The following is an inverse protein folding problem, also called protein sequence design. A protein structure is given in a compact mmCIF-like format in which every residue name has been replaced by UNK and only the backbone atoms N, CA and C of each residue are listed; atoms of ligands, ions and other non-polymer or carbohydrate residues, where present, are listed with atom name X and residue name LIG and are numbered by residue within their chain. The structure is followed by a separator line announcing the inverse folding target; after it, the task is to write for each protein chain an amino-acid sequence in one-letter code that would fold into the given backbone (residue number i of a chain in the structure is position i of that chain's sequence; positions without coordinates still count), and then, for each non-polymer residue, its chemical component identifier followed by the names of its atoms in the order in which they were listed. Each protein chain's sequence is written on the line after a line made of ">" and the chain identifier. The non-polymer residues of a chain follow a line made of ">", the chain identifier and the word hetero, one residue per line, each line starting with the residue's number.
data_IF_783461601446
#
_entry.id   IF_783461601446
#
_cell.length_a   1.000
_cell.length_b   1.000
_cell.length_c   1.000
_cell.angle_alpha   90.00
_cell.angle_beta   90.00
_cell.angle_gamma   90.00
#
_symmetry.space_group_name_H-M   'P 1'
#
loop_
_entity.id
_entity.type
_entity.pdbx_description
1 polymer ?
#
# COMPACT_ATOMS: atom_id res chain seq x y z
N UNK A 1 16.85 52.53 13.24
CA UNK A 1 15.59 52.68 13.13
C UNK A 1 15.07 52.18 12.15
N UNK A 2 15.50 52.30 10.60
CA UNK A 2 14.89 51.66 9.46
C UNK A 2 15.49 50.10 9.51
N UNK A 3 16.20 49.54 10.38
CA UNK A 3 16.91 48.39 9.44
C UNK A 3 16.39 47.59 10.85
N UNK A 4 15.85 48.65 12.21
CA UNK A 4 15.11 47.19 13.06
C UNK A 4 13.84 47.15 12.63
N UNK A 5 13.24 48.05 11.72
CA UNK A 5 11.62 48.15 11.15
C UNK A 5 11.40 46.93 9.90
N UNK A 6 12.91 47.15 9.25
CA UNK A 6 12.88 46.43 7.94
C UNK A 6 12.97 45.30 8.72
N UNK A 7 13.70 44.52 9.18
CA UNK A 7 14.15 43.50 10.25
C UNK A 7 12.58 42.58 10.74
N UNK A 8 11.94 43.58 11.49
CA UNK A 8 10.58 42.85 11.96
C UNK A 8 9.32 42.55 10.36
N UNK A 9 9.82 43.06 9.83
CA UNK A 9 8.61 43.34 8.92
C UNK A 9 9.05 41.89 8.19
N UNK A 10 10.52 41.29 7.70
CA UNK A 10 11.27 40.29 7.32
C UNK A 10 10.57 38.90 8.29
N UNK A 11 10.74 39.08 9.78
CA UNK A 11 10.25 38.42 10.43
C UNK A 11 8.98 37.97 10.45
N UNK A 12 7.95 38.88 10.01
CA UNK A 12 6.70 38.88 10.53
C UNK A 12 5.91 37.99 8.78
N UNK A 13 6.81 38.19 7.93
CA UNK A 13 6.54 37.69 6.53
C UNK A 13 7.70 36.20 6.58
N UNK A 14 8.14 36.08 7.23
CA UNK A 14 8.54 34.70 7.24
C UNK A 14 7.97 33.62 8.31
N UNK A 15 7.50 34.38 8.91
CA UNK A 15 5.86 33.99 10.17
C UNK A 15 4.98 33.33 9.59
N UNK A 16 4.21 34.68 8.44
CA UNK A 16 3.35 34.35 8.05
C UNK A 16 3.61 32.95 6.89
N UNK A 17 4.34 33.28 6.22
CA UNK A 17 5.14 31.89 5.01
C UNK A 17 4.78 30.93 6.13
N UNK A 18 5.34 30.72 7.08
CA UNK A 18 5.80 29.38 7.83
C UNK A 18 4.70 28.81 8.06
N UNK A 19 3.66 29.77 8.67
CA UNK A 19 2.16 29.36 9.43
C UNK A 19 1.27 28.80 7.78
N UNK A 20 1.33 29.40 7.22
CA UNK A 20 0.68 29.14 6.04
C UNK A 20 0.79 27.58 5.25
N UNK A 21 2.56 27.82 5.36
CA UNK A 21 2.89 26.40 4.95
C UNK A 21 3.45 24.85 5.74
N UNK A 22 3.06 25.40 6.97
CA UNK A 22 3.35 24.18 8.07
C UNK A 22 3.28 22.83 7.45
N UNK A 23 2.31 22.40 6.93
CA UNK A 23 2.21 21.11 6.90
C UNK A 23 2.95 20.72 5.33
N UNK A 24 2.91 21.25 4.50
CA UNK A 24 3.91 21.51 3.40
C UNK A 24 5.24 20.84 4.14
N UNK A 25 5.87 21.68 5.09
CA UNK A 25 7.22 22.07 5.95
C UNK A 25 7.05 20.53 6.34
N UNK A 26 6.19 20.48 6.95
CA UNK A 26 5.96 18.95 8.08
C UNK A 26 6.32 17.53 6.81
N UNK A 27 5.67 17.46 6.00
CA UNK A 27 5.91 16.81 4.69
C UNK A 27 7.15 16.50 4.44
N UNK A 28 7.69 17.23 4.05
CA UNK A 28 8.87 17.34 3.29
C UNK A 28 10.33 17.15 4.79
N UNK A 29 10.45 17.95 5.82
CA UNK A 29 11.17 17.28 7.04
C UNK A 29 10.47 15.86 7.01
N UNK A 30 9.37 14.96 6.71
CA UNK A 30 9.12 13.65 6.92
C UNK A 30 10.01 13.01 6.06
N UNK A 31 10.05 13.45 4.44
CA UNK A 31 10.57 12.68 3.43
C UNK A 31 12.41 13.06 3.78
N UNK A 32 12.64 14.36 4.02
CA UNK A 32 14.08 14.37 4.96
C UNK A 32 14.54 12.99 5.61
N UNK A 33 13.86 13.14 6.69
CA UNK A 33 13.92 12.49 7.77
C UNK A 33 14.13 11.07 7.50
N UNK A 34 13.27 10.02 6.76
CA UNK A 34 13.32 9.08 6.10
C UNK A 34 14.18 8.82 5.75
N UNK A 35 15.00 9.28 4.24
CA UNK A 35 16.04 9.87 3.50
C UNK A 35 17.43 9.52 4.50
N UNK A 36 17.31 10.22 5.59
CA UNK A 36 18.18 10.35 6.17
C UNK A 36 18.58 8.93 6.78
N UNK A 37 17.38 8.36 7.59
CA UNK A 37 17.60 7.07 8.13
C UNK A 37 18.07 5.99 7.45
N UNK A 38 17.30 5.79 5.99
CA UNK A 38 17.37 5.31 5.11
C UNK A 38 19.19 4.79 4.41
N UNK A 39 19.66 5.84 4.38
CA UNK A 39 20.70 6.08 3.83
C UNK A 39 21.77 5.68 4.88
N UNK A 40 21.63 6.33 6.22
CA UNK A 40 22.26 5.75 6.96
C UNK A 40 22.31 3.93 7.67
N UNK A 41 21.52 3.24 7.60
CA UNK A 41 20.82 2.21 7.60
C UNK A 41 21.26 1.47 6.88
N UNK A 42 21.01 1.78 5.29
CA UNK A 42 21.45 1.06 4.22
C UNK A 42 20.76 -0.43 4.03
N UNK A 43 19.67 -0.59 4.80
CA UNK A 43 19.86 -2.05 4.87
C UNK A 43 19.34 -2.98 3.26
N UNK A 44 19.21 -2.19 2.36
CA UNK A 44 19.23 -2.84 0.78
C UNK A 44 21.02 -3.42 0.78
N UNK A 45 21.46 -3.38 1.09
CA UNK A 45 22.91 -3.79 0.86
C UNK A 45 23.04 -5.00 2.16
N UNK A 46 21.90 -5.53 3.04
CA UNK A 46 22.10 -6.90 3.17
C UNK A 46 21.29 -7.80 2.40
N UNK A 47 22.54 -9.25 2.86
CA UNK A 47 21.64 -10.47 1.63
C UNK A 47 20.62 -10.38 2.00
N UNK A 48 20.14 -10.31 3.35
CA UNK A 48 18.87 -11.25 3.28
C UNK A 48 17.69 -10.50 3.71
N UNK A 49 17.78 -9.23 3.97
CA UNK A 49 17.39 -8.40 4.42
C UNK A 49 15.93 -7.68 3.12
N UNK A 50 14.95 -6.72 3.48
CA UNK A 50 14.26 -6.09 2.49
C UNK A 50 13.15 -6.96 1.45
N UNK A 51 13.60 -7.89 0.54
CA UNK A 51 12.78 -9.30 0.47
C UNK A 51 12.77 -10.38 0.90
N UNK A 52 11.80 -10.39 2.05
CA UNK A 52 11.73 -11.36 3.28
C UNK A 52 10.37 -11.51 3.90
N UNK A 53 9.97 -12.54 4.70
CA UNK A 53 8.96 -12.43 5.55
C UNK A 53 7.61 -12.58 4.28
N UNK A 54 6.76 -11.98 4.12
CA UNK A 54 5.52 -11.66 3.29
C UNK A 54 5.66 -11.42 1.81
N UNK A 55 7.44 -10.61 2.16
CA UNK A 55 7.51 -9.26 0.86
C UNK A 55 8.21 -10.32 -0.09
N UNK A 56 8.23 -11.72 0.15
CA UNK A 56 8.98 -12.47 -0.57
C UNK A 56 8.05 -12.97 -1.95
N UNK A 57 6.71 -13.37 -0.99
CA UNK A 57 5.67 -13.45 -2.07
C UNK A 57 4.93 -12.36 -2.78
N UNK A 58 4.62 -10.95 -1.74
CA UNK A 58 4.54 -9.50 -2.38
C UNK A 58 5.26 -9.30 -3.64
N UNK A 59 6.22 -9.98 -4.02
CA UNK A 59 7.32 -9.77 -4.81
C UNK A 59 7.82 -10.36 -6.22
N UNK A 60 7.51 -11.33 -5.80
CA UNK A 60 7.47 -13.00 -6.56
C UNK A 60 6.65 -13.00 -8.14
N UNK A 61 5.83 -12.21 -8.24
CA UNK A 61 5.26 -12.00 -9.55
C UNK A 61 6.13 -11.16 -10.34
N UNK A 62 6.77 -10.48 -9.89
CA UNK A 62 7.66 -9.86 -10.86
C UNK A 62 8.79 -10.74 -11.94
N UNK A 63 9.50 -10.58 -10.60
CA UNK A 63 11.32 -11.99 -11.01
C UNK A 63 10.91 -13.08 -11.74
N UNK A 64 9.37 -13.85 -11.42
CA UNK A 64 8.89 -15.10 -11.78
C UNK A 64 8.33 -14.72 -13.44
N UNK A 65 7.59 -13.72 -13.48
CA UNK A 65 7.21 -13.22 -14.56
C UNK A 65 8.29 -12.95 -15.70
N UNK A 66 9.23 -11.88 -15.80
CA UNK A 66 9.89 -10.99 -16.34
C UNK A 66 11.48 -11.58 -16.64
N UNK A 67 12.08 -11.95 -15.82
CA UNK A 67 13.50 -12.87 -15.42
C UNK A 67 13.75 -14.04 -15.43
N UNK A 68 12.75 -15.11 -14.57
CA UNK A 68 12.72 -16.56 -14.84
C UNK A 68 11.75 -16.65 -15.94
N UNK A 69 10.92 -16.33 -16.32
CA UNK A 69 9.90 -16.32 -17.67
C UNK A 69 9.05 -17.66 -16.78
N UNK A 70 8.79 -18.09 -15.82
CA UNK A 70 8.11 -19.32 -15.54
C UNK A 70 7.11 -18.89 -14.42
N UNK A 71 5.79 -18.37 -14.51
CA UNK A 71 5.09 -17.72 -13.78
C UNK A 71 4.17 -19.32 -12.86
N UNK A 72 4.74 -20.30 -13.40
CA UNK A 72 4.55 -21.97 -12.59
C UNK A 72 5.23 -22.15 -11.66
N UNK A 73 6.39 -21.15 -11.67
CA UNK A 73 7.54 -22.03 -10.77
C UNK A 73 8.20 -23.17 -10.96
N UNK A 74 8.37 -24.00 -11.89
CA UNK A 74 8.18 -25.36 -11.78
C UNK A 74 9.89 -25.47 -12.03
N UNK A 75 11.08 -24.39 -11.77
CA UNK A 75 12.17 -24.25 -11.35
C UNK A 75 12.89 -24.52 -10.01
N UNK A 76 11.41 -24.15 -9.35
CA UNK A 76 11.49 -24.36 -8.03
C UNK A 76 12.24 -25.24 -7.29
N UNK A 77 11.26 -26.10 -7.54
CA UNK A 77 11.66 -28.08 -6.74
C UNK A 77 12.81 -28.50 -7.20
N UNK A 78 13.59 -28.07 -8.35
CA UNK A 78 14.82 -28.65 -9.03
C UNK A 78 15.74 -27.69 -8.54
N UNK A 79 15.97 -26.93 -7.85
CA UNK A 79 16.78 -26.04 -7.77
C UNK A 79 16.74 -25.13 -6.49
N UNK A 80 16.30 -25.77 -5.39
CA UNK A 80 15.92 -25.23 -3.83
C UNK A 80 16.91 -24.51 -3.55
N UNK A 81 18.50 -25.05 -3.16
CA UNK A 81 19.60 -24.30 -2.89
C UNK A 81 19.61 -22.86 -3.26
N UNK A 82 19.17 -22.83 -4.51
CA UNK A 82 19.52 -21.05 -5.99
C UNK A 82 18.19 -20.47 -5.23
N UNK A 83 17.05 -20.66 -4.92
CA UNK A 83 15.77 -20.26 -4.99
C UNK A 83 15.16 -20.14 -3.97
N UNK A 84 15.53 -20.84 -3.15
CA UNK A 84 14.14 -20.93 -1.33
C UNK A 84 14.26 -19.30 -0.42
N UNK A 85 15.67 -18.65 -0.72
CA UNK A 85 15.46 -17.72 0.00
C UNK A 85 14.28 -16.53 -0.94
N UNK A 86 14.41 -16.99 -2.31
CA UNK A 86 13.57 -16.03 -3.00
C UNK A 86 12.07 -16.19 -3.19
N UNK A 87 11.36 -17.53 -3.13
CA UNK A 87 10.04 -18.21 -3.60
C UNK A 87 10.06 -19.12 -2.74
N UNK A 88 8.83 -18.13 -2.17
CA UNK A 88 8.40 -19.34 -0.79
C UNK A 88 6.53 -20.34 -1.59
N UNK A 89 6.78 -20.84 -2.35
CA UNK A 89 5.54 -20.89 -3.38
C UNK A 89 4.96 -22.58 -2.36
N UNK A 90 3.29 -22.80 -2.64
CA UNK A 90 2.85 -23.92 -2.05
C UNK A 90 2.38 -24.85 -3.54
N UNK A 91 2.26 -26.47 -3.14
CA UNK A 91 1.91 -26.30 -4.43
C UNK A 91 0.19 -26.90 -4.68
N UNK A 92 -0.10 -26.52 -5.57
CA UNK A 92 -1.63 -26.78 -6.23
C UNK A 92 -2.02 -28.09 -6.66
N UNK A 93 -3.35 -28.32 -6.75
CA UNK A 93 -4.26 -29.62 -7.11
C UNK A 93 -3.54 -30.08 -8.28
N UNK A 94 -3.07 -29.44 -9.27
CA UNK A 94 -2.35 -29.39 -10.62
C UNK A 94 -1.56 -30.14 -10.56
N UNK A 95 -0.17 -29.61 -9.31
CA UNK A 95 1.02 -30.60 -9.07
C UNK A 95 1.63 -29.10 -9.42
N UNK A 96 1.10 -27.79 -9.84
CA UNK A 96 2.30 -26.56 -10.26
C UNK A 96 2.25 -25.96 -8.71
N UNK A 97 3.38 -25.07 -8.76
CA UNK A 97 3.81 -23.69 -7.57
C UNK A 97 2.85 -22.87 -7.59
N UNK A 98 2.26 -22.30 -6.20
CA UNK A 98 1.61 -21.25 -6.51
C UNK A 98 2.24 -19.91 -5.50
N UNK A 99 2.12 -18.63 -5.73
CA UNK A 99 2.85 -17.68 -5.26
C UNK A 99 1.07 -17.42 -4.11
N UNK A 100 1.69 -17.67 -2.97
CA UNK A 100 0.55 -17.13 -1.83
C UNK A 100 0.10 -16.30 -1.71
N UNK A 101 -0.05 -15.31 -1.99
CA UNK A 101 -0.49 -14.02 -1.65
C UNK A 101 -0.91 -13.82 -3.47
N UNK A 102 -2.36 -12.53 -3.27
CA UNK A 102 -2.63 -12.37 -4.59
C UNK A 102 -1.74 -10.63 -4.88
N UNK A 103 -1.22 -10.72 -6.64
CA UNK A 103 -0.18 -9.57 -7.37
C UNK A 103 -0.51 -7.92 -6.85
N UNK A 104 -1.31 -8.15 -5.90
CA UNK A 104 -1.47 -6.24 -5.91
C UNK A 104 -0.51 -5.84 -5.45
N UNK A 105 0.86 -6.48 -4.50
CA UNK A 105 1.29 -5.59 -4.09
C UNK A 105 2.67 -5.51 -5.50
N UNK A 106 2.94 -6.48 -6.26
CA UNK A 106 3.60 -6.19 -7.64
C UNK A 106 3.11 -5.62 -8.44
N UNK A 107 2.04 -5.41 -8.16
CA UNK A 107 1.35 -4.21 -9.54
C UNK A 107 2.12 -2.82 -8.92
N UNK A 108 2.16 -3.00 -7.46
CA UNK A 108 2.93 -1.24 -6.86
C UNK A 108 4.16 -1.57 -7.21
N UNK A 109 4.54 -2.26 -7.10
CA UNK A 109 6.20 -2.69 -7.26
C UNK A 109 6.72 -2.78 -8.66
N UNK A 110 5.96 -2.66 -9.32
CA UNK A 110 6.34 -2.58 -11.30
C UNK A 110 7.17 -1.66 -11.40
N UNK A 111 6.34 -0.29 -11.29
CA UNK A 111 7.12 0.72 -11.88
C UNK A 111 8.74 0.90 -11.39
N UNK A 112 9.43 0.30 -9.67
CA UNK A 112 10.17 0.73 -9.54
C UNK A 112 11.16 -0.34 -9.77
N UNK A 113 10.35 -1.66 -9.76
CA UNK A 113 10.96 -3.13 -10.21
C UNK A 113 11.69 -2.72 -11.36
N UNK A 114 10.48 -2.13 -12.41
CA UNK A 114 11.58 -2.08 -13.96
C UNK A 114 12.30 -0.95 -14.36
N UNK A 115 12.69 0.10 -13.52
CA UNK A 115 13.15 1.21 -13.03
C UNK A 115 14.80 0.53 -12.74
N UNK A 116 14.59 -0.60 -11.41
CA UNK A 116 15.82 -1.06 -11.14
C UNK A 116 16.10 -1.84 -12.21
N UNK A 117 15.22 -2.71 -12.76
CA UNK A 117 15.57 -3.83 -13.70
C UNK A 117 16.73 -3.26 -15.08
N UNK A 118 16.30 -1.84 -15.26
CA UNK A 118 16.72 -1.23 -16.38
C UNK A 118 18.20 -0.38 -16.19
N UNK A 119 18.31 -0.40 -14.80
CA UNK A 119 19.60 0.00 -14.37
C UNK A 119 20.56 -0.76 -14.10
N UNK A 120 19.72 -1.96 -13.85
CA UNK A 120 21.43 -2.50 -13.20
C UNK A 120 22.22 -3.41 -14.33
N UNK A 121 22.14 -3.54 -15.28
CA UNK A 121 23.06 -3.97 -16.23
C UNK A 121 23.91 -2.24 -16.62
N UNK A 122 23.75 -1.44 -15.62
CA UNK A 122 24.85 -0.52 -15.73
C UNK A 122 25.49 -0.69 -14.52
N UNK A 123 25.90 -1.49 -13.84
CA UNK A 123 26.40 -1.63 -12.54
C UNK A 123 26.71 -2.74 -12.50
N UNK A 124 27.55 -3.11 -11.34
CA UNK A 124 28.13 -4.60 -11.08
C UNK A 124 27.52 -5.52 -10.65
N UNK A 125 26.31 -5.43 -10.39
CA UNK A 125 25.09 -6.09 -9.55
C UNK A 125 24.51 -7.32 -11.10
N UNK A 126 24.42 -8.25 -10.55
CA UNK A 126 23.64 -9.15 -11.43
C UNK A 126 21.61 -8.43 -12.13
N UNK A 127 21.26 -8.43 -13.26
CA UNK A 127 19.68 -8.16 -13.15
C UNK A 127 18.74 -9.23 -12.46
N UNK A 128 19.16 -10.17 -11.92
CA UNK A 128 18.22 -11.10 -11.13
C UNK A 128 17.08 -11.07 -10.54
N UNK A 129 16.64 -9.96 -10.28
CA UNK A 129 15.22 -9.69 -9.70
C UNK A 129 15.96 -8.99 -7.72
N UNK A 130 16.94 -9.59 -7.52
CA UNK A 130 16.53 -9.92 -5.92
C UNK A 130 18.27 -8.83 -5.46
N UNK A 131 18.59 -8.34 -6.09
CA UNK A 131 20.28 -7.40 -6.09
C UNK A 131 19.80 -6.33 -5.29
N UNK A 132 21.00 -5.33 -5.02
CA UNK A 132 20.77 -4.36 -4.28
C UNK A 132 20.02 -3.49 -5.30
N UNK A 133 20.36 -3.09 -5.84
CA UNK A 133 19.41 -2.19 -7.18
C UNK A 133 17.93 -2.04 -6.85
N UNK A 134 17.30 -3.75 -6.82
CA UNK A 134 16.28 -3.81 -6.78
C UNK A 134 15.41 -3.96 -5.48
N UNK A 135 16.45 -4.12 -3.95
CA UNK A 135 16.26 -4.02 -3.31
C UNK A 135 15.58 -2.67 -2.29
N UNK A 136 16.67 -1.77 -3.31
CA UNK A 136 17.11 -0.06 -2.89
C UNK A 136 15.46 0.38 -3.77
N UNK A 137 15.14 0.20 -5.09
CA UNK A 137 13.98 0.36 -5.60
C UNK A 137 12.56 0.05 -4.78
N UNK A 138 12.44 -1.31 -4.61
CA UNK A 138 11.11 -1.68 -3.23
C UNK A 138 11.27 -0.33 -2.29
N UNK A 139 12.66 -0.05 -1.45
CA UNK A 139 12.46 0.55 -0.48
C UNK A 139 11.60 2.40 -0.89
N UNK A 140 12.42 2.67 -1.48
CA UNK A 140 12.19 4.00 -2.21
C UNK A 140 10.30 3.96 -3.02
N UNK A 141 10.05 2.90 -3.22
CA UNK A 141 8.64 2.81 -3.93
C UNK A 141 7.54 2.80 -2.65
N UNK A 142 8.40 2.36 -0.98
CA UNK A 142 7.34 2.26 0.29
C UNK A 142 7.46 3.86 0.81
N UNK A 143 8.66 4.93 0.43
CA UNK A 143 8.88 6.11 0.67
C UNK A 143 8.05 7.11 -0.61
N UNK A 144 7.91 6.53 -1.61
CA UNK A 144 6.73 7.36 -2.13
C UNK A 144 5.61 6.90 -2.29
N UNK A 145 4.96 5.89 -1.70
CA UNK A 145 3.47 5.51 -1.54
C UNK A 145 2.75 6.69 0.41
N UNK A 146 4.55 6.71 1.21
CA UNK A 146 3.91 7.22 2.29
C UNK A 146 4.10 8.65 2.13
N UNK A 147 4.96 9.21 0.95
CA UNK A 147 4.76 10.81 0.89
C UNK A 147 3.16 10.84 0.09
N UNK A 148 3.30 10.06 -0.52
CA UNK A 148 1.60 10.28 -1.55
C UNK A 148 0.16 10.06 -0.66
N UNK A 149 0.32 9.28 0.68
CA UNK A 149 -0.74 9.31 1.15
C UNK A 149 -0.63 10.32 2.33
N UNK A 150 0.57 10.79 2.43
CA UNK A 150 0.37 12.16 3.88
C UNK A 150 -0.17 13.42 2.88
N UNK A 151 0.36 13.76 1.62
CA UNK A 151 0.27 14.39 0.74
C UNK A 151 -1.48 14.98 0.60
N UNK A 152 -2.20 13.58 0.28
CA UNK A 152 -3.69 13.42 0.19
C UNK A 152 -4.35 13.25 1.54
N UNK A 153 -3.80 12.82 2.37
CA UNK A 153 -4.63 13.18 3.44
C UNK A 153 -4.60 14.67 3.98
N UNK A 154 -3.55 15.61 4.04
CA UNK A 154 -3.46 16.61 4.26
C UNK A 154 -4.66 17.41 3.23
N UNK A 155 -4.66 17.25 2.25
CA UNK A 155 -5.73 17.96 1.55
C UNK A 155 -7.16 17.46 1.62
N UNK A 156 -7.28 15.70 2.53
CA UNK A 156 -8.74 16.03 3.54
C UNK A 156 -8.58 16.95 4.39
N UNK A 157 -7.25 16.89 5.61
CA UNK A 157 -7.44 17.62 6.56
C UNK A 157 -8.20 18.91 6.58
N UNK A 158 -6.86 19.94 5.52
CA UNK A 158 -7.53 20.91 5.10
C UNK A 158 -8.62 21.06 4.76
N UNK A 159 -9.40 20.46 4.41
CA UNK A 159 -11.20 20.64 4.27
C UNK A 159 -11.73 21.12 5.40
N UNK A 160 -10.98 21.02 6.86
CA UNK A 160 -12.00 20.94 8.20
C UNK A 160 -11.33 21.41 9.04
N UNK A 161 -9.74 21.69 8.99
CA UNK A 161 -9.19 22.00 10.08
C UNK A 161 -8.06 22.77 9.55
N UNK A 162 -6.95 23.62 10.61
CA UNK A 162 -6.07 24.29 9.76
C UNK A 162 -4.90 24.17 9.71
N UNK A 163 -3.99 24.64 9.49
CA UNK A 163 -2.27 24.49 8.80
C UNK A 163 -1.80 23.69 10.35
N UNK A 164 -2.06 23.47 11.21
CA UNK A 164 -1.31 23.92 12.48
C UNK A 164 -1.68 22.04 12.88
N UNK A 165 -3.29 22.00 12.98
CA UNK A 165 -3.89 20.99 13.42
C UNK A 165 -3.35 19.70 12.02
N UNK A 166 -3.26 20.01 11.02
CA UNK A 166 -3.05 19.37 10.17
C UNK A 166 -2.02 18.71 10.20
N UNK A 167 -0.69 19.63 10.23
CA UNK A 167 0.63 19.04 10.52
C UNK A 167 1.16 18.30 11.72
N UNK A 168 0.22 18.81 12.66
CA UNK A 168 0.51 17.89 13.91
C UNK A 168 -0.30 16.18 13.84
N UNK A 169 -1.27 16.27 13.14
CA UNK A 169 -1.85 15.36 12.79
C UNK A 169 -1.19 14.17 11.59
N UNK A 170 -0.23 14.98 10.67
CA UNK A 170 0.39 14.23 9.51
C UNK A 170 1.67 13.88 10.65
N UNK A 171 2.25 14.53 11.49
CA UNK A 171 3.76 14.63 12.28
C UNK A 171 2.61 13.19 13.33
N UNK A 172 2.05 13.20 13.94
CA UNK A 172 1.71 12.13 14.81
C UNK A 172 1.27 10.71 13.62
N UNK A 173 0.73 11.12 12.73
CA UNK A 173 0.62 9.43 11.88
C UNK A 173 1.83 8.59 11.82
N UNK A 174 2.53 10.32 10.83
CA UNK A 174 4.05 9.58 10.23
C UNK A 174 4.84 8.65 11.59
N UNK A 175 4.77 9.87 12.37
CA UNK A 175 6.10 8.89 13.69
C UNK A 175 5.42 8.18 15.04
N UNK A 176 4.45 9.00 15.71
CA UNK A 176 3.42 7.97 16.36
C UNK A 176 2.90 6.96 16.67
N UNK A 177 3.07 6.33 14.78
CA UNK A 177 2.39 5.07 15.09
C UNK A 177 3.77 4.11 14.17
N UNK A 178 3.37 2.99 14.41
CA UNK A 178 4.41 1.77 12.94
C UNK A 178 4.76 2.35 12.03
N UNK A 179 3.70 3.51 11.32
CA UNK A 179 3.98 3.88 10.14
C UNK A 179 5.81 4.13 9.25
N UNK A 180 6.55 4.60 10.56
CA UNK A 180 7.83 4.96 10.81
C UNK A 180 8.88 4.05 10.24
N UNK A 181 8.36 2.84 11.22
CA UNK A 181 9.05 1.41 10.76
C UNK A 181 8.92 0.95 9.35
N UNK A 182 7.53 0.85 8.76
CA UNK A 182 6.95 0.01 7.87
C UNK A 182 7.57 1.05 6.58
N UNK A 183 8.44 2.30 7.08
CA UNK A 183 8.97 2.57 5.78
C UNK A 183 10.66 2.81 5.59
N UNK A 184 11.17 2.66 7.17
CA UNK A 184 12.80 3.00 7.33
C UNK A 184 13.41 2.09 7.67
N UNK A 185 12.75 0.68 7.60
CA UNK A 185 13.42 -0.41 8.12
C UNK A 185 13.29 -1.57 6.68
N UNK A 186 14.40 -2.58 6.97
CA UNK A 186 13.81 -3.96 6.70
C UNK A 186 12.78 -4.31 6.40
N UNK A 187 11.10 -3.94 7.08
CA UNK A 187 10.29 -4.22 6.75
C UNK A 187 9.58 -2.80 5.81
N UNK A 188 10.52 -2.47 5.09
CA UNK A 188 9.47 -0.50 4.35
C UNK A 188 8.68 -1.67 3.12
N UNK A 189 9.18 -2.35 2.69
CA UNK A 189 8.16 -2.78 1.30
C UNK A 189 6.91 -3.42 1.57
N UNK A 190 6.72 -3.84 2.73
CA UNK A 190 5.47 -4.36 3.31
C UNK A 190 4.52 -3.99 3.16
N UNK A 191 3.34 -4.42 3.04
CA UNK A 191 1.85 -3.81 2.58
C UNK A 191 1.24 -2.68 3.34
N UNK A 192 1.49 -1.84 4.21
CA UNK A 192 1.03 -1.23 5.49
C UNK A 192 1.03 0.33 4.92
N UNK A 193 2.36 0.94 4.48
CA UNK A 193 2.39 2.09 4.01
C UNK A 193 1.60 2.47 2.55
N UNK A 194 1.79 1.12 1.51
CA UNK A 194 0.99 1.25 0.50
C UNK A 194 -0.69 1.30 0.92
N UNK A 195 -1.23 0.58 1.83
CA UNK A 195 -2.40 0.46 2.13
C UNK A 195 -3.35 1.70 2.20
N UNK A 196 -2.17 2.67 3.37
CA UNK A 196 -2.39 3.67 3.77
C UNK A 196 -2.27 4.81 2.79
N UNK A 197 -1.72 4.76 1.77
CA UNK A 197 -1.70 5.54 1.04
C UNK A 197 -2.96 5.38 -0.11
N UNK A 198 -3.27 3.88 -0.52
CA UNK A 198 -4.58 3.96 -1.37
C UNK A 198 -5.64 3.83 -0.66
N UNK A 199 -5.73 3.44 0.52
CA UNK A 199 -7.08 4.09 1.16
C UNK A 199 -7.05 5.54 1.83
N UNK A 200 -5.74 6.16 1.86
CA UNK A 200 -6.07 7.75 1.78
C UNK A 200 -6.63 8.13 0.70
N UNK A 201 -6.36 7.90 -0.66
CA UNK A 201 -6.62 8.50 -1.90
C UNK A 201 -8.19 8.18 -2.34
N UNK A 202 -8.51 6.68 -1.83
CA UNK A 202 -9.64 5.73 -1.55
C UNK A 202 -10.67 6.98 -1.36
N UNK A 203 -10.84 7.53 0.15
CA UNK A 203 -11.22 7.94 0.93
C UNK A 203 -11.58 9.69 0.21
N UNK A 204 -10.14 10.22 -0.41
CA UNK A 204 -10.34 11.27 -1.13
C UNK A 204 -10.84 11.38 -2.35
N UNK A 205 -11.16 10.69 -2.80
CA UNK A 205 -11.87 10.45 -3.86
C UNK A 205 -13.56 9.92 -3.28
N UNK A 206 -13.75 9.10 -2.59
CA UNK A 206 -15.25 9.01 -1.98
C UNK A 206 -15.86 10.36 -1.52
N UNK A 207 -15.32 11.18 -0.62
CA UNK A 207 -15.31 12.57 -0.99
C UNK A 207 -16.07 12.95 -1.76
N UNK A 208 -15.11 13.49 -3.30
CA UNK A 208 -15.68 13.98 -4.04
C UNK A 208 -16.62 13.40 -4.95
N UNK A 209 -16.31 12.40 -4.93
CA UNK A 209 -17.79 11.90 -5.79
C UNK A 209 -19.42 11.37 -5.06
N UNK A 210 -19.47 11.50 -3.90
CA UNK A 210 -20.08 12.10 -3.38
C UNK A 210 -20.67 13.26 -3.37
N UNK A 211 -19.99 14.72 -3.49
CA UNK A 211 -20.38 15.49 -3.65
C UNK A 211 -20.80 15.88 -5.13
N UNK A 212 -19.98 15.17 -6.28
CA UNK A 212 -20.19 15.41 -7.44
C UNK A 212 -19.71 13.92 -8.28
N UNK A 213 -20.72 12.94 -8.90
CA UNK A 213 -21.18 11.93 -9.07
C UNK A 213 -20.78 11.90 -10.15
N UNK A 214 -18.81 11.94 -10.91
CA UNK A 214 -18.61 12.10 -12.14
C UNK A 214 -18.19 10.43 -12.30
N UNK A 215 -18.18 10.12 -13.95
CA UNK A 215 -17.77 9.24 -14.80
C UNK A 215 -16.25 8.36 -14.17
N UNK A 216 -15.31 9.77 -14.28
CA UNK A 216 -13.79 10.07 -13.99
C UNK A 216 -13.88 9.31 -12.80
N UNK A 217 -14.52 10.02 -11.60
CA UNK A 217 -14.15 9.64 -10.19
C UNK A 217 -14.95 8.08 -10.38
N UNK A 218 -15.71 7.64 -10.64
CA UNK A 218 -16.59 6.62 -10.53
C UNK A 218 -15.33 5.48 -11.26
N UNK A 219 -14.77 5.17 -12.80
CA UNK A 219 -14.00 4.77 -12.99
C UNK A 219 -12.59 4.43 -12.17
N UNK A 220 -12.44 5.44 -11.31
CA UNK A 220 -10.89 5.61 -10.87
C UNK A 220 -11.35 5.06 -9.45
N UNK A 221 -12.57 5.40 -8.69
CA UNK A 221 -12.39 4.38 -7.31
C UNK A 221 -12.96 3.07 -7.42
N UNK A 222 -13.33 2.69 -8.72
CA UNK A 222 -13.58 1.18 -9.25
C UNK A 222 -12.12 0.44 -9.29
N UNK A 223 -11.69 1.22 -10.18
CA UNK A 223 -10.33 0.63 -10.56
C UNK A 223 -9.14 0.51 -9.37
N UNK A 224 -9.00 1.63 -8.67
CA UNK A 224 -8.94 1.33 -6.57
C UNK A 224 -9.13 0.59 -5.89
N UNK A 225 -10.30 0.75 -5.65
CA UNK A 225 -11.14 -0.66 -5.03
C UNK A 225 -10.89 -1.55 -5.28
N UNK A 226 -10.75 -2.31 -6.63
CA UNK A 226 -10.15 -3.14 -7.20
C UNK A 226 -8.83 -3.76 -6.98
N UNK A 227 -7.73 -2.57 -6.58
CA UNK A 227 -6.39 -2.60 -6.48
C UNK A 227 -6.23 -2.85 -5.32
N UNK A 228 -6.98 -2.24 -4.23
CA UNK A 228 -6.90 -2.24 -2.81
C UNK A 228 -7.01 -3.65 -2.41
N UNK A 229 -7.94 -4.01 -2.86
CA UNK A 229 -8.73 -5.76 -2.62
C UNK A 229 -7.94 -6.97 -3.18
N UNK A 230 -6.98 -6.12 -4.55
CA UNK A 230 -5.84 -7.05 -4.26
C UNK A 230 -4.53 -7.12 -3.70
N UNK A 231 -4.55 -5.76 -3.42
CA UNK A 231 -3.53 -5.66 -2.67
C UNK A 231 -3.64 -6.85 -1.11
N UNK A 232 -4.43 -6.56 -0.61
CA UNK A 232 -4.98 -7.80 0.54
C UNK A 232 -6.59 -8.28 0.30
N UNK A 233 -6.84 -8.71 0.00
CA UNK A 233 -8.69 -9.78 -0.26
C UNK A 233 -9.56 -9.35 1.17
N UNK A 234 -8.77 -8.90 2.24
CA UNK A 234 -9.07 -8.38 3.30
C UNK A 234 -9.59 -7.53 3.44
N UNK A 235 -9.35 -6.39 2.66
CA UNK A 235 -9.10 -5.17 2.95
C UNK A 235 -10.61 -4.36 1.81
N UNK A 236 -11.03 -5.41 1.31
CA UNK A 236 -12.78 -5.47 0.55
C UNK A 236 -13.09 -4.64 1.85
N UNK A 237 -13.40 -4.75 3.24
CA UNK A 237 -13.93 -4.05 4.36
C UNK A 237 -13.71 -2.74 4.13
N UNK A 238 -13.11 -1.58 3.65
CA UNK A 238 -12.57 -0.63 3.81
C UNK A 238 -13.68 -0.47 2.56
N UNK A 239 -13.97 -0.64 1.82
CA UNK A 239 -15.36 -0.24 0.46
C UNK A 239 -16.59 0.14 1.30
N UNK A 240 -16.51 -0.47 2.46
CA UNK A 240 -18.26 -0.05 3.24
C UNK A 240 -17.86 1.78 4.13
N UNK A 241 -16.64 2.33 3.35
CA UNK A 241 -16.73 3.39 3.45
C UNK A 241 -17.02 4.40 2.46
N UNK A 242 -17.54 4.03 1.34
CA UNK A 242 -17.73 4.58 0.03
C UNK A 242 -19.50 4.12 0.56
N UNK A 243 -20.28 3.35 0.69
CA UNK A 243 -22.05 3.32 1.30
C UNK A 243 -21.87 4.06 2.83
N UNK A 244 -21.19 4.37 3.52
CA UNK A 244 -20.89 4.62 4.81
C UNK A 244 -20.84 6.42 5.08
N UNK A 245 -20.19 6.89 4.34
CA UNK A 245 -19.06 7.87 4.36
C UNK A 245 -20.45 9.04 4.70
N UNK A 246 -20.37 10.09 5.60
CA UNK A 246 -21.10 11.06 5.92
C UNK A 246 -22.58 10.63 5.89
N UNK A 247 -22.63 9.27 6.50
CA UNK A 247 -23.82 8.82 7.24
C UNK A 247 -24.18 8.72 9.05
N UNK A 248 -24.80 9.45 9.40
CA UNK A 248 -24.62 9.85 11.14
C UNK A 248 -25.63 9.33 12.23
N UNK A 249 -26.63 8.46 11.24
CA UNK A 249 -28.20 7.94 11.73
C UNK A 249 -28.48 7.60 11.30
N UNK A 250 -29.57 6.08 11.35
CA UNK A 250 -29.95 5.06 10.77
C UNK A 250 -31.02 5.71 9.90
N UNK A 251 -31.63 7.11 10.25
CA UNK A 251 -32.80 7.48 9.34
C UNK A 251 -32.13 8.00 8.05
N UNK A 252 -30.81 8.31 7.97
CA UNK A 252 -29.72 8.70 6.73
C UNK A 252 -29.59 7.41 5.60
N UNK A 253 -29.90 6.31 6.27
CA UNK A 253 -29.21 4.66 5.27
C UNK A 253 -30.22 4.99 4.29
N UNK A 254 -32.01 5.32 4.24
CA UNK A 254 -32.44 5.07 3.52
C UNK A 254 -32.29 6.31 2.13
N UNK A 255 -32.02 7.60 2.69
CA UNK A 255 -31.34 8.82 1.39
C UNK A 255 -30.63 8.23 0.70
N UNK A 256 -29.55 7.52 1.74
CA UNK A 256 -28.18 6.63 0.87
C UNK A 256 -28.38 5.97 -0.33
N UNK A 257 -28.99 5.02 0.21
CA UNK A 257 -29.49 3.89 -1.03
C UNK A 257 -30.34 4.18 -1.96
N UNK A 258 -31.26 5.06 -1.63
CA UNK A 258 -32.05 5.97 -2.69
C UNK A 258 -30.62 6.41 -3.62
N UNK A 259 -29.40 7.64 -2.83
CA UNK A 259 -28.54 7.93 -4.12
C UNK A 259 -27.78 6.95 -4.83
N UNK A 260 -27.53 5.55 -4.34
CA UNK A 260 -27.07 4.87 -5.11
C UNK A 260 -27.80 4.27 -6.37
N UNK A 261 -29.20 3.88 -5.84
CA UNK A 261 -30.08 3.44 -6.88
C UNK A 261 -30.32 4.87 -8.06
N UNK A 262 -30.32 6.00 -7.90
CA UNK A 262 -30.14 7.04 -8.83
C UNK A 262 -28.58 6.55 -9.70
N UNK A 263 -28.21 6.43 -9.06
CA UNK A 263 -26.55 6.46 -9.98
C UNK A 263 -26.20 5.34 -9.66
N UNK A 264 -27.62 3.92 -10.03
CA UNK A 264 -26.68 2.74 -10.26
C UNK A 264 -25.92 2.52 -11.81
N UNK A 265 -26.26 2.91 -12.74
CA UNK A 265 -25.37 2.82 -14.32
C UNK A 265 -23.90 2.83 -13.36
N UNK A 266 -22.84 3.68 -12.91
CA UNK A 266 -22.13 4.56 -12.20
C UNK A 266 -21.79 3.33 -11.36
N UNK A 267 -22.08 3.14 -10.56
CA UNK A 267 -22.47 1.57 -9.69
C UNK A 267 -21.91 0.72 -10.68
N UNK A 268 -22.35 0.25 -11.32
CA UNK A 268 -22.26 -0.82 -12.53
C UNK A 268 -20.76 -0.38 -13.18
N UNK A 269 -20.57 0.59 -13.45
CA UNK A 269 -19.24 1.34 -14.17
C UNK A 269 -18.08 0.91 -12.38
N UNK A 270 -18.56 1.55 -11.77
CA UNK A 270 -17.41 0.63 -10.51
C UNK A 270 -17.01 -0.96 -10.66
N UNK A 271 -18.30 -1.47 -10.23
CA UNK A 271 -18.17 -2.64 -10.45
C UNK A 271 -17.03 -3.46 -11.60
N UNK A 272 -17.49 -3.09 -12.57
CA UNK A 272 -16.44 -3.21 -14.03
C UNK A 272 -15.51 -2.91 -14.23
N UNK A 273 -15.22 -1.85 -13.46
CA UNK A 273 -14.00 -1.51 -13.19
C UNK A 273 -12.76 -2.08 -11.84
N UNK A 274 -13.63 -2.31 -10.96
CA UNK A 274 -13.19 -2.96 -9.97
C UNK A 274 -12.70 -4.52 -10.47
N UNK A 275 -13.47 -5.59 -11.12
CA UNK A 275 -13.24 -6.45 -11.97
C UNK A 275 -12.28 -6.83 -12.71
N UNK A 276 -11.99 -5.41 -13.72
CA UNK A 276 -10.66 -5.63 -14.51
C UNK A 276 -9.72 -6.00 -13.99
N UNK A 277 -9.35 -4.78 -12.73
CA UNK A 277 -8.08 -5.38 -11.99
C UNK A 277 -8.06 -6.88 -11.19
N UNK A 278 -8.67 -7.65 -11.42
CA UNK A 278 -9.03 -8.76 -10.78
C UNK A 278 -8.46 -9.97 -12.41
N UNK A 279 -9.07 -9.66 -13.23
CA UNK A 279 -8.74 -10.29 -13.95
C UNK A 279 -7.16 -11.29 -14.11
N UNK A 280 -6.16 -10.22 -14.10
CA UNK A 280 -4.81 -10.90 -14.62
C UNK A 280 -4.52 -11.95 -13.02
N UNK A 281 -5.63 -11.81 -12.08
CA UNK A 281 -5.42 -12.74 -11.19
C UNK A 281 -6.14 -13.63 -11.02
N UNK A 282 -7.05 -13.58 -11.36
CA UNK A 282 -8.12 -15.18 -11.91
C UNK A 282 -7.32 -15.65 -12.95
N UNK A 283 -7.23 -15.27 -14.15
CA UNK A 283 -6.46 -15.82 -14.94
C UNK A 283 -5.31 -16.90 -14.30
N UNK A 284 -4.30 -16.03 -13.87
CA UNK A 284 -3.18 -16.73 -12.44
C UNK A 284 -3.73 -17.58 -12.39
N UNK A 285 -4.72 -17.94 -11.52
CA UNK A 285 -5.44 -18.75 -10.61
C UNK A 285 -5.97 -19.93 -11.58
N UNK A 286 -6.27 -19.65 -12.89
CA UNK A 286 -7.05 -20.78 -13.83
C UNK A 286 -5.78 -21.41 -13.61
N UNK A 287 -5.02 -20.63 -14.06
CA UNK A 287 -3.46 -21.43 -14.78
C UNK A 287 -2.98 -22.20 -14.12
N UNK A 288 -2.67 -22.12 -12.61
CA UNK A 288 -1.79 -22.37 -11.79
C UNK A 288 -3.03 -24.03 -10.89
N UNK A 289 -3.89 -23.69 -10.64
CA UNK A 289 -5.22 -24.32 -9.65
C UNK A 289 -5.94 -25.10 -10.67
N UNK A 290 -6.61 -24.68 -12.19
CA UNK A 290 -7.55 -24.92 -12.66
C UNK A 290 -8.63 -24.57 -12.11
N UNK A 291 -8.85 -23.42 -11.48
CA UNK A 291 -9.95 -22.37 -10.87
C UNK A 291 -9.82 -21.07 -10.71
N UNK A 292 -11.23 -20.41 -10.93
CA UNK A 292 -10.27 -18.92 -10.75
C UNK A 292 -10.61 -18.29 -10.28
N UNK A 293 -11.17 -18.94 -8.85
CA UNK A 293 -10.85 -18.63 -7.56
C UNK A 293 -10.12 -19.76 -7.01
N UNK A 294 -9.22 -19.32 -6.28
CA UNK A 294 -8.30 -20.41 -5.68
C UNK A 294 -7.31 -19.69 -4.12
N UNK A 295 -7.92 -20.39 -2.93
CA UNK A 295 -7.46 -19.77 -1.64
C UNK A 295 -5.76 -20.26 -1.32
N UNK A 296 -4.99 -19.39 -1.83
CA UNK A 296 -3.64 -19.95 -1.67
C UNK A 296 -3.15 -19.58 -0.83
N UNK A 297 -3.96 -18.95 0.63
CA UNK A 297 -3.39 -18.96 1.95
C UNK A 297 -4.46 -19.62 2.77
N UNK A 298 -5.34 -20.35 2.61
CA UNK A 298 -5.92 -21.78 3.08
C UNK A 298 -5.17 -22.89 2.88
N UNK A 299 -4.19 -23.22 1.89
CA UNK A 299 -3.53 -23.96 1.51
C UNK A 299 -2.12 -24.46 2.56
N UNK A 300 -2.39 -23.17 3.43
CA UNK A 300 -0.89 -22.82 4.74
C UNK A 300 -1.55 -23.10 5.75
N UNK A 301 -2.72 -23.83 5.92
CA UNK A 301 -3.41 -23.90 7.09
C UNK A 301 -4.03 -22.50 7.23
N UNK A 302 -4.01 -20.97 6.58
CA UNK A 302 -4.73 -19.78 7.27
C UNK A 302 -6.27 -19.94 6.91
N UNK A 303 -6.95 -20.20 8.03
CA UNK A 303 -8.39 -19.64 7.90
C UNK A 303 -8.45 -19.05 9.56
N UNK A 304 -10.11 -18.50 9.37
CA UNK A 304 -10.14 -17.38 10.33
C UNK A 304 -11.04 -18.55 11.25
N UNK A 305 -10.66 -18.45 12.76
CA UNK A 305 -11.37 -19.37 14.41
C UNK A 305 -12.44 -18.54 14.58
N UNK A 306 -13.80 -18.62 14.33
CA UNK A 306 -14.48 -17.65 14.75
C UNK A 306 -14.96 -18.38 15.95
N UNK A 307 -14.81 -19.64 16.39
CA UNK A 307 -15.10 -20.00 17.38
C UNK A 307 -14.36 -20.04 18.63
N UNK A 308 -12.93 -19.35 18.05
CA UNK A 308 -12.06 -19.38 19.05
C UNK A 308 -11.27 -17.96 19.20
N UNK A 309 -11.91 -17.29 19.24
CA UNK A 309 -11.20 -15.86 18.82
C UNK A 309 -10.52 -14.97 19.27
N UNK A 310 -9.19 -15.85 20.70
CA UNK A 310 -8.42 -15.72 21.44
C UNK A 310 -7.98 -13.81 22.00
N UNK A 311 -9.56 -13.58 22.04
CA UNK A 311 -9.59 -11.89 22.34
C UNK A 311 -8.73 -11.45 23.41
N UNK A 312 -8.43 -12.38 24.69
CA UNK A 312 -8.33 -12.19 25.89
C UNK A 312 -6.11 -11.95 25.74
N UNK A 313 -6.15 -13.24 24.83
CA UNK A 313 -4.71 -13.45 24.38
C UNK A 313 -4.29 -12.07 23.49
N UNK A 314 -5.04 -12.05 22.38
CA UNK A 314 -4.79 -10.87 21.72
C UNK A 314 -4.73 -9.61 22.15
N UNK A 315 -5.76 -9.01 22.97
CA UNK A 315 -5.57 -7.68 24.38
C UNK A 315 -3.88 -7.77 24.95
N UNK A 316 -3.88 -8.79 25.95
CA UNK A 316 -2.92 -9.17 27.17
C UNK A 316 -1.80 -10.00 27.04
N UNK A 317 -1.54 -10.49 25.74
CA UNK A 317 -0.40 -11.53 25.88
C UNK A 317 0.61 -10.92 25.84
N UNK A 318 1.77 -11.20 26.44
CA UNK A 318 3.52 -10.64 26.91
C UNK A 318 3.90 -11.34 25.24
N UNK A 319 3.86 -11.78 24.60
CA UNK A 319 4.15 -12.48 23.21
C UNK A 319 3.82 -11.40 22.48
N UNK A 320 2.78 -10.94 22.21
CA UNK A 320 1.95 -9.91 21.15
C UNK A 320 0.73 -9.59 21.79
N UNK A 321 0.50 -9.45 22.58
CA UNK A 321 -0.71 -8.52 22.89
C UNK A 321 -0.98 -7.21 22.11
N UNK A 322 -1.79 -6.63 22.31
CA UNK A 322 -2.08 -4.97 21.99
C UNK A 322 -1.40 -4.16 23.18
N UNK A 323 -1.99 -4.56 24.12
CA UNK A 323 -1.77 -3.55 25.43
C UNK A 323 -0.66 -3.86 26.39
N UNK A 324 -0.10 -5.25 26.19
CA UNK A 324 0.71 -5.97 26.96
C UNK A 324 2.34 -6.23 26.41
#
# INVERSE_FOLDING_TARGET
>A
MELVQNTKIIFTIIATFLKKNLANITIFAILVSVLTIDFNLKHWNHPKQVIEWDVINYYSYLPATFIDKDLSLAFWPKNKEKYSDFYWPVKTPTGKYAIVTTMGMSVLYAPFFFIAHIVTPFTDFEPNGFTVPYKFALMMSSLFYLILGLFVLKKILEKYFNQYVTAITLLSVSIGTNMLIYTINHDAPMSHVFNFALITVFLYYVIKWHKTPTIKYTVFIGLLSGLIALVRPTNVLVLLVLFFYDVGSLKEIWPRIQFFLKNHKKVLIMFFSFIVVWIPQFIYWRFISGHFIYDTYGELGGRFFFNNPQILDFMFSYRKGWLL
#
